data_IF_881071063909
#
_entry.id   IF_881071063909
#
_cell.length_a   1.000
_cell.length_b   1.000
_cell.length_c   1.000
_cell.angle_alpha   90.00
_cell.angle_beta   90.00
_cell.angle_gamma   90.00
#
_symmetry.space_group_name_H-M   'P 1'
#
loop_
_entity.id
_entity.type
_entity.pdbx_description
1 polymer ?
#
# COMPACT_ATOMS: atom_id res chain seq x y z
N UNK A 1 -2.72 -18.60 -13.80
CA UNK A 1 -3.74 -17.29 -13.38
C UNK A 1 -3.93 -17.43 -12.65
N UNK A 2 -4.22 -15.97 -11.57
CA UNK A 2 -5.24 -16.34 -10.26
C UNK A 2 -6.34 -15.46 -10.68
N UNK A 3 -7.49 -15.73 -10.94
CA UNK A 3 -8.76 -14.42 -11.12
C UNK A 3 -9.10 -14.00 -9.47
N UNK A 4 -9.67 -12.41 -9.82
CA UNK A 4 -10.15 -11.79 -8.38
C UNK A 4 -11.23 -11.37 -9.10
N UNK A 5 -11.96 -11.47 -8.06
CA UNK A 5 -14.02 -11.10 -8.66
C UNK A 5 -13.85 -9.74 -7.94
N UNK A 6 -14.12 -8.54 -8.65
CA UNK A 6 -14.29 -7.20 -8.61
C UNK A 6 -15.95 -6.69 -9.20
N UNK A 7 -16.27 -5.77 -8.29
CA UNK A 7 -17.43 -5.26 -8.54
C UNK A 7 -17.38 -4.63 -9.79
N UNK A 8 -18.73 -4.21 -10.75
CA UNK A 8 -19.13 -3.42 -11.96
C UNK A 8 -18.26 -1.95 -11.78
N UNK A 9 -18.59 -1.53 -10.61
CA UNK A 9 -18.60 -0.25 -10.09
C UNK A 9 -16.38 -0.02 -9.85
N UNK A 10 -15.97 -1.19 -9.58
CA UNK A 10 -13.88 -0.71 -9.19
C UNK A 10 -14.00 -1.08 -10.86
N UNK A 11 -14.36 -2.34 -11.64
CA UNK A 11 -14.10 -2.23 -12.99
C UNK A 11 -14.16 -1.45 -13.77
N UNK A 12 -15.39 -0.36 -13.83
CA UNK A 12 -15.33 1.09 -14.41
C UNK A 12 -14.72 1.91 -14.16
N UNK A 13 -14.10 2.24 -12.83
CA UNK A 13 -12.66 3.15 -12.45
C UNK A 13 -11.77 2.97 -12.72
N UNK A 14 -11.61 1.53 -12.65
CA UNK A 14 -10.27 0.80 -13.22
C UNK A 14 -10.13 1.17 -14.62
N UNK A 15 -10.91 0.85 -15.63
CA UNK A 15 -10.95 1.44 -16.91
C UNK A 15 -10.79 2.89 -17.26
N UNK A 16 -11.40 3.38 -16.40
CA UNK A 16 -11.54 5.34 -16.69
C UNK A 16 -9.98 5.58 -16.79
N UNK A 17 -9.53 5.06 -15.32
CA UNK A 17 -7.65 5.58 -14.76
C UNK A 17 -6.79 5.39 -16.12
N UNK A 18 -7.39 4.24 -17.00
CA UNK A 18 -6.10 3.94 -18.26
C UNK A 18 -5.59 5.25 -18.75
N UNK A 19 -7.30 5.93 -19.13
CA UNK A 19 -6.73 6.99 -19.66
C UNK A 19 -5.85 7.81 -19.15
N UNK A 20 -5.37 7.67 -17.98
CA UNK A 20 -4.17 8.71 -17.14
C UNK A 20 -3.05 7.84 -17.66
N UNK A 21 -3.15 6.82 -17.12
CA UNK A 21 -1.98 5.98 -17.22
C UNK A 21 -1.17 6.09 -18.59
N UNK A 22 -2.13 5.87 -19.59
CA UNK A 22 -1.66 5.50 -21.08
C UNK A 22 -0.63 7.24 -21.20
N UNK A 23 -1.66 8.26 -21.28
CA UNK A 23 -0.59 9.36 -21.07
C UNK A 23 0.66 9.73 -20.14
N UNK A 24 0.58 9.12 -19.22
CA UNK A 24 1.51 9.01 -18.07
C UNK A 24 2.70 8.45 -18.68
N UNK A 25 2.68 7.16 -19.25
CA UNK A 25 3.45 6.10 -19.13
C UNK A 25 4.13 6.57 -20.65
N UNK A 26 3.09 6.36 -21.87
CA UNK A 26 3.94 6.59 -23.06
C UNK A 26 3.62 5.01 -23.54
N UNK A 27 3.48 3.74 -22.22
CA UNK A 27 3.72 2.52 -23.21
C UNK A 27 2.10 1.74 -23.48
N UNK A 28 2.12 1.44 -24.37
CA UNK A 28 0.78 0.66 -24.47
C UNK A 28 0.99 -1.25 -23.51
N UNK A 29 -0.19 -0.90 -22.48
CA UNK A 29 -0.22 -2.36 -22.04
C UNK A 29 -1.27 -3.46 -23.08
N UNK A 30 -0.35 -5.04 -22.91
CA UNK A 30 -0.68 -5.94 -23.97
C UNK A 30 -1.96 -6.15 -23.93
N UNK A 31 -2.32 -5.96 -22.61
CA UNK A 31 -4.51 -6.32 -22.57
C UNK A 31 -4.73 -5.62 -20.97
N UNK A 32 -6.19 -6.00 -20.73
CA UNK A 32 -6.40 -5.00 -19.75
C UNK A 32 -6.05 -6.06 -18.66
N UNK A 33 -5.43 -6.86 -18.08
CA UNK A 33 -4.86 -8.00 -16.91
C UNK A 33 -3.55 -7.55 -16.89
N UNK A 34 -2.75 -6.94 -18.12
CA UNK A 34 -1.31 -6.54 -17.42
C UNK A 34 -1.46 -4.95 -16.75
N UNK A 35 -2.40 -4.44 -17.52
CA UNK A 35 -2.66 -2.94 -16.40
C UNK A 35 -3.32 -3.07 -15.41
N UNK A 36 -4.20 -4.04 -15.36
CA UNK A 36 -5.00 -4.28 -13.84
C UNK A 36 -3.92 -4.57 -13.12
N UNK A 37 -3.30 -5.78 -13.35
CA UNK A 37 -1.56 -6.21 -12.26
C UNK A 37 -0.74 -4.97 -12.29
N UNK A 38 -0.73 -3.89 -13.39
CA UNK A 38 0.54 -2.87 -13.05
C UNK A 38 -0.22 -1.96 -12.01
N UNK A 39 -1.97 -1.71 -11.86
CA UNK A 39 -2.56 -0.74 -10.97
C UNK A 39 -2.62 -1.64 -9.83
N UNK A 40 -3.06 -2.91 -9.83
CA UNK A 40 -2.87 -3.38 -8.09
C UNK A 40 -2.07 -3.28 -7.56
N UNK A 41 -0.88 -3.56 -8.46
CA UNK A 41 0.69 -3.30 -7.62
C UNK A 41 1.18 -2.27 -7.03
N UNK A 42 0.63 -0.83 -7.66
CA UNK A 42 0.88 0.29 -7.33
C UNK A 42 0.00 0.47 -6.15
N UNK A 43 -1.40 -0.21 -6.33
CA UNK A 43 -1.84 0.31 -5.10
C UNK A 43 -1.98 -0.65 -3.95
N UNK A 44 -0.68 -1.55 -3.98
CA UNK A 44 -0.57 -2.64 -2.83
C UNK A 44 0.87 -1.52 -2.46
N UNK A 45 1.79 -0.96 -2.79
CA UNK A 45 2.65 -0.48 -2.75
C UNK A 45 2.53 1.01 -1.88
N UNK A 46 1.43 1.51 -2.52
CA UNK A 46 1.14 2.60 -1.84
C UNK A 46 0.20 2.55 -0.51
N UNK A 47 -0.41 1.43 -0.58
CA UNK A 47 -1.03 0.57 1.16
C UNK A 47 0.05 0.40 2.22
N UNK A 48 1.15 -0.09 1.57
CA UNK A 48 2.06 -0.52 2.55
C UNK A 48 2.75 0.89 3.24
N UNK A 49 3.06 2.03 2.18
CA UNK A 49 3.85 2.95 2.76
C UNK A 49 2.93 4.22 3.16
N UNK A 50 1.35 3.57 3.40
CA UNK A 50 0.42 4.87 3.57
C UNK A 50 0.80 5.07 5.36
N UNK A 51 1.15 3.77 5.94
CA UNK A 51 1.10 4.03 7.62
C UNK A 51 2.55 4.48 8.15
N UNK A 52 3.66 4.86 6.79
CA UNK A 52 4.31 5.15 7.69
C UNK A 52 5.16 6.90 7.60
N UNK A 53 5.73 7.19 8.43
CA UNK A 53 6.31 8.53 7.92
C UNK A 53 6.49 8.94 6.63
N UNK A 54 6.36 10.67 6.33
CA UNK A 54 6.95 11.19 5.26
C UNK A 54 8.47 11.52 5.39
N UNK A 55 9.06 10.28 4.82
CA UNK A 55 10.53 9.99 4.42
C UNK A 55 10.52 8.89 3.67
N UNK A 56 11.14 9.42 2.23
CA UNK A 56 11.39 9.07 0.82
C UNK A 56 11.92 7.88 1.08
N UNK A 57 13.39 7.72 1.55
CA UNK A 57 14.28 6.62 1.68
C UNK A 57 13.68 5.51 2.59
N UNK A 58 12.96 5.51 4.14
CA UNK A 58 12.77 4.60 4.37
C UNK A 58 10.88 4.36 3.40
N UNK A 59 10.38 5.35 2.59
CA UNK A 59 9.32 4.50 2.21
C UNK A 59 9.87 3.26 1.33
N UNK A 60 10.67 3.68 0.33
CA UNK A 60 11.87 3.21 -0.65
C UNK A 60 12.31 1.73 0.08
N UNK A 61 12.51 2.27 0.93
CA UNK A 61 13.85 0.66 1.69
C UNK A 61 12.29 -0.42 1.88
N UNK A 62 11.39 0.34 2.38
CA UNK A 62 9.99 -0.47 2.70
C UNK A 62 9.69 -1.31 2.00
N UNK A 63 9.74 -0.63 0.75
CA UNK A 63 8.51 -1.33 -0.51
C UNK A 63 9.69 -2.18 -1.11
N UNK A 64 11.10 -1.81 -1.38
CA UNK A 64 12.01 -2.87 -1.52
C UNK A 64 12.25 -4.16 -1.03
N UNK A 65 12.51 -3.93 0.63
CA UNK A 65 11.92 -5.49 1.72
C UNK A 65 10.90 -6.07 1.26
N UNK A 66 9.69 -4.81 1.01
CA UNK A 66 8.57 -5.77 0.83
C UNK A 66 8.31 -6.58 -0.88
N UNK A 67 8.70 -6.30 -1.96
CA UNK A 67 9.12 -7.14 -2.93
C UNK A 67 9.93 -8.04 -2.75
N UNK A 68 10.99 -8.50 -1.56
CA UNK A 68 11.63 -9.59 -1.68
C UNK A 68 10.91 -10.56 -0.39
N UNK A 69 10.23 -9.96 0.58
CA UNK A 69 9.72 -10.89 0.93
C UNK A 69 8.50 -10.15 1.62
N UNK A 70 7.35 -10.49 0.75
CA UNK A 70 5.82 -9.53 0.91
C UNK A 70 5.26 -10.00 2.40
N UNK A 71 5.18 -11.46 2.86
CA UNK A 71 4.66 -12.10 3.90
C UNK A 71 5.10 -11.41 5.31
N UNK A 72 7.16 -11.40 5.23
CA UNK A 72 7.16 -10.96 6.55
C UNK A 72 7.14 -9.64 6.90
N UNK A 73 7.26 -8.99 6.10
CA UNK A 73 6.96 -7.05 5.42
C UNK A 73 5.84 -6.78 6.06
N UNK A 74 4.88 -7.36 5.36
CA UNK A 74 3.44 -6.91 5.85
C UNK A 74 3.25 -7.19 7.59
N UNK A 75 3.49 -9.05 8.20
CA UNK A 75 3.30 -8.91 9.29
C UNK A 75 3.73 -7.95 9.87
N UNK A 76 5.46 -7.73 9.52
CA UNK A 76 6.38 -6.79 10.34
C UNK A 76 5.43 -5.68 10.75
N UNK A 77 5.32 -4.83 9.60
CA UNK A 77 4.52 -3.40 9.92
C UNK A 77 3.13 -3.76 10.44
N UNK A 78 2.12 -4.76 10.17
CA UNK A 78 1.35 -4.85 11.41
C UNK A 78 1.60 -5.05 12.72
N UNK A 79 2.18 -6.09 13.66
CA UNK A 79 2.62 -6.07 14.63
C UNK A 79 3.53 -4.59 14.89
N UNK A 80 4.31 -4.01 14.43
CA UNK A 80 4.87 -2.96 14.78
C UNK A 80 3.33 -1.72 14.67
N UNK A 81 2.72 -1.80 14.16
CA UNK A 81 1.60 -0.50 14.43
C UNK A 81 0.70 -0.73 15.60
N UNK A 82 0.63 -2.44 15.96
CA UNK A 82 -0.15 -2.48 16.73
C UNK A 82 0.20 -2.26 18.22
N UNK A 83 1.69 -2.09 18.49
CA UNK A 83 2.30 -2.03 19.42
C UNK A 83 2.83 -0.73 19.37
N UNK A 84 3.04 0.14 18.55
CA UNK A 84 2.94 1.51 18.37
C UNK A 84 1.29 2.45 19.10
N UNK A 85 0.37 1.91 19.09
CA UNK A 85 -1.31 1.93 19.01
C UNK A 85 -0.74 2.02 20.49
N UNK A 86 -0.77 0.72 21.13
CA UNK A 86 -0.38 0.70 22.90
C UNK A 86 0.29 1.58 23.50
N UNK A 87 1.10 2.16 22.56
CA UNK A 87 2.21 3.47 23.30
C UNK A 87 1.87 4.50 23.42
N UNK A 88 0.25 4.99 22.56
CA UNK A 88 -0.42 6.28 23.40
C UNK A 88 -1.25 6.15 24.55
N UNK A 89 -1.91 5.22 24.25
CA UNK A 89 -2.73 4.75 25.68
C UNK A 89 -1.81 4.68 27.00
N UNK A 90 -0.80 4.12 27.05
CA UNK A 90 0.20 3.71 27.38
C UNK A 90 1.06 5.65 28.03
N UNK A 91 1.28 6.60 27.45
CA UNK A 91 1.43 7.66 27.14
C UNK A 91 0.51 8.91 27.48
N UNK A 92 -1.00 8.51 27.58
CA UNK A 92 -1.71 9.20 28.36
C UNK A 92 -2.07 8.89 29.77
N UNK A 93 -1.83 7.44 30.01
CA UNK A 93 -1.91 7.21 31.54
C UNK A 93 -0.89 7.77 32.43
N UNK A 94 0.31 7.65 31.56
CA UNK A 94 1.54 8.52 32.49
C UNK A 94 1.36 9.79 32.33
N UNK A 95 0.88 10.43 31.96
CA UNK A 95 0.71 11.93 31.73
C UNK A 95 -0.21 12.18 32.67
N UNK A 96 -1.58 11.20 33.17
CA UNK A 96 -2.47 11.09 34.39
C UNK A 96 -1.57 11.28 35.60
N UNK A 97 -0.44 10.54 35.56
CA UNK A 97 0.09 10.02 37.12
C UNK A 97 0.92 11.56 37.09
N UNK A 98 1.30 12.59 36.51
CA UNK A 98 2.38 13.43 36.32
C UNK A 98 1.86 15.01 36.33
N UNK A 99 0.17 15.25 36.21
CA UNK A 99 -0.19 15.85 36.45
C UNK A 99 -0.76 16.23 37.61
#
# INVERSE_FOLDING_TARGET
>A
MVTVEISEEVYRRLMALKKIVDVVLKDEFKDDSEYAEFVLLMGIEKMIVDPLPENDLLRKTIVAMFRENPEFIADFIARTLEKGGMREEERREWRSYTT
#
